data_IF_087550662581
#
_entry.id   IF_087550662581
#
_cell.length_a   1.000
_cell.length_b   1.000
_cell.length_c   1.000
_cell.angle_alpha   90.00
_cell.angle_beta   90.00
_cell.angle_gamma   90.00
#
_symmetry.space_group_name_H-M   'P 1'
#
loop_
_entity.id
_entity.type
_entity.pdbx_description
1 polymer ?
#
# COMPACT_ATOMS: atom_id res chain seq x y z
N UNK A 1 1.22 -20.03 -10.44
CA UNK A 1 1.15 -17.95 -11.15
C UNK A 1 0.96 -17.21 -10.60
N UNK A 2 2.00 -16.68 -10.56
CA UNK A 2 2.90 -15.57 -9.77
C UNK A 2 2.15 -13.85 -10.21
N UNK A 3 1.17 -14.12 -9.75
CA UNK A 3 -0.07 -12.91 -9.64
C UNK A 3 1.37 -11.77 -9.76
N UNK A 4 1.62 -10.78 -10.29
CA UNK A 4 2.37 -9.76 -10.04
C UNK A 4 2.24 -8.77 -9.45
N UNK A 5 2.35 -9.47 -7.68
CA UNK A 5 2.09 -8.40 -6.85
C UNK A 5 3.33 -7.45 -6.54
N UNK A 6 3.12 -5.96 -7.04
CA UNK A 6 4.04 -5.59 -6.95
C UNK A 6 4.02 -4.74 -5.72
N UNK A 7 5.03 -5.32 -5.09
CA UNK A 7 5.85 -5.03 -3.84
C UNK A 7 6.43 -3.45 -3.95
N UNK A 8 5.69 -2.78 -2.55
CA UNK A 8 5.95 -1.31 -2.85
C UNK A 8 6.78 -1.16 -1.00
N UNK A 9 7.32 -0.01 -0.54
CA UNK A 9 8.08 0.08 0.31
C UNK A 9 7.54 1.24 1.10
N UNK A 10 6.94 1.80 2.12
CA UNK A 10 6.72 2.86 2.75
C UNK A 10 7.41 3.58 2.75
N UNK A 11 7.66 4.86 2.35
CA UNK A 11 8.48 5.68 2.81
C UNK A 11 7.93 6.74 3.77
N UNK A 12 6.83 6.86 4.31
CA UNK A 12 6.42 7.68 5.01
C UNK A 12 4.99 6.82 5.85
N UNK A 13 5.13 7.24 7.38
CA UNK A 13 3.78 7.02 8.09
C UNK A 13 2.64 7.32 7.81
N UNK A 14 1.28 6.24 7.59
CA UNK A 14 0.50 6.49 6.95
C UNK A 14 -0.77 6.35 7.96
N UNK A 15 -1.20 6.74 9.00
CA UNK A 15 -2.75 6.19 9.65
C UNK A 15 -3.91 6.35 8.78
N UNK A 16 -3.86 5.46 8.03
CA UNK A 16 -5.43 5.20 7.45
C UNK A 16 -6.37 4.61 8.62
N UNK A 17 -7.55 5.69 8.49
CA UNK A 17 -8.68 5.09 8.88
C UNK A 17 -9.91 4.53 8.10
N UNK A 18 -10.70 3.40 8.64
CA UNK A 18 -11.20 2.50 7.71
C UNK A 18 -11.21 1.93 7.08
N UNK A 19 -11.00 2.33 5.51
CA UNK A 19 -10.53 1.97 4.09
C UNK A 19 -9.33 2.13 3.83
N UNK A 20 -8.63 3.03 4.56
CA UNK A 20 -7.40 3.00 4.00
C UNK A 20 -5.97 2.40 5.63
N UNK A 21 -5.12 1.82 4.89
CA UNK A 21 -4.23 0.73 5.88
C UNK A 21 -3.79 1.60 6.42
N UNK A 22 -3.33 1.50 7.66
CA UNK A 22 -2.41 1.80 8.37
C UNK A 22 -1.07 1.32 8.27
N UNK A 23 -0.02 2.22 7.10
CA UNK A 23 1.61 1.78 7.28
C UNK A 23 2.27 2.68 7.98
N UNK A 24 3.54 2.22 8.00
CA UNK A 24 4.81 2.61 8.67
C UNK A 24 5.59 3.35 7.90
N UNK A 25 6.69 3.94 7.98
CA UNK A 25 8.05 3.89 6.96
C UNK A 25 8.74 2.86 6.92
N UNK A 26 9.04 2.22 6.12
CA UNK A 26 10.02 0.92 5.67
C UNK A 26 8.97 -0.39 6.19
N UNK A 27 7.89 -0.19 5.84
CA UNK A 27 6.90 -1.23 6.13
C UNK A 27 6.51 -1.76 4.69
N UNK A 28 6.64 -2.62 4.37
CA UNK A 28 6.38 -3.41 3.24
C UNK A 28 5.21 -4.31 2.36
N UNK A 29 4.24 -3.47 1.70
CA UNK A 29 2.84 -3.66 1.23
C UNK A 29 2.73 -4.18 -0.52
N UNK A 30 1.58 -4.75 -0.60
CA UNK A 30 1.51 -5.45 -1.88
C UNK A 30 0.64 -4.30 -2.55
N UNK A 31 0.31 -3.76 -3.58
CA UNK A 31 -0.21 -3.10 -4.57
C UNK A 31 -0.75 -4.02 -5.41
N UNK A 32 -2.18 -4.37 -5.14
CA UNK A 32 -3.06 -4.69 -6.20
C UNK A 32 -4.00 -3.88 -7.33
N UNK A 33 -3.36 -2.48 -6.56
CA UNK A 33 -4.53 -1.94 -7.45
C UNK A 33 -3.72 -0.62 -7.72
N UNK A 34 -3.43 0.51 -8.69
CA UNK A 34 -2.99 1.48 -8.56
C UNK A 34 -3.79 2.85 -9.09
N UNK A 35 -4.63 3.40 -8.95
CA UNK A 35 -5.38 4.68 -9.52
C UNK A 35 -4.24 5.70 -8.61
N UNK A 36 -4.92 6.50 -9.69
CA UNK A 36 -3.62 8.48 -9.45
C UNK A 36 -3.57 8.92 -8.30
N UNK A 37 -4.57 8.80 -7.52
CA UNK A 37 -3.82 9.61 -5.91
C UNK A 37 -4.20 8.00 -4.75
N UNK A 38 -4.51 7.02 -4.81
CA UNK A 38 -4.35 6.37 -4.00
C UNK A 38 -4.32 5.12 -4.65
N UNK A 39 -3.32 4.06 -4.10
CA UNK A 39 -3.21 2.58 -4.16
C UNK A 39 -3.48 1.84 -3.38
N UNK A 40 -4.55 0.45 -4.07
CA UNK A 40 -4.89 -0.56 -2.92
C UNK A 40 -4.15 -1.36 -2.93
N UNK A 41 -3.84 -1.69 -1.53
CA UNK A 41 -2.69 -2.47 -1.37
C UNK A 41 -3.31 -3.57 -0.37
N UNK A 42 -2.22 -4.81 -0.25
CA UNK A 42 -2.40 -5.45 0.69
C UNK A 42 -1.67 -5.91 1.71
N UNK A 43 -1.54 -6.02 2.78
CA UNK A 43 -1.06 -6.45 4.01
C UNK A 43 -1.26 -7.52 4.75
N UNK A 44 -0.59 -8.84 5.17
CA UNK A 44 -1.22 -9.74 5.62
C UNK A 44 -2.60 -10.23 5.86
N UNK A 45 -2.79 -9.98 4.35
CA UNK A 45 -4.76 -10.47 3.94
C UNK A 45 -5.55 -9.40 4.24
N UNK A 46 -5.13 -8.07 4.63
CA UNK A 46 -5.73 -6.97 5.17
C UNK A 46 -5.54 -5.89 4.16
N UNK A 47 -6.40 -5.44 3.07
CA UNK A 47 -6.65 -4.68 2.07
C UNK A 47 -7.12 -3.19 2.55
N UNK A 48 -6.67 -2.70 1.98
CA UNK A 48 -6.24 -1.09 2.19
C UNK A 48 -5.77 -0.18 1.15
N UNK A 49 -6.43 1.30 1.22
CA UNK A 49 -5.52 2.31 0.21
C UNK A 49 -4.68 2.73 0.99
N UNK A 50 -3.65 3.46 0.56
CA UNK A 50 -2.62 4.13 0.72
C UNK A 50 -2.26 5.42 -0.70
N UNK A 51 -2.27 6.53 -0.10
CA UNK A 51 -1.85 6.95 -1.38
C UNK A 51 -0.55 7.12 -1.53
N UNK A 52 -0.53 7.02 -3.34
CA UNK A 52 0.38 6.34 -4.08
C UNK A 52 1.88 7.66 -3.64
N UNK A 53 1.41 8.56 -3.17
CA UNK A 53 3.08 9.58 -3.18
C UNK A 53 3.61 9.27 -1.73
N UNK A 54 3.19 7.60 -0.93
CA UNK A 54 3.82 7.64 0.02
C UNK A 54 4.27 6.27 -0.01
N UNK A 55 4.43 5.71 -1.38
CA UNK A 55 4.95 4.48 -1.84
C UNK A 55 6.49 4.64 -2.69
N UNK A 56 7.10 3.98 -2.25
CA UNK A 56 7.95 3.82 -3.40
C UNK A 56 8.41 2.17 -3.72
N UNK A 57 8.66 1.98 -4.90
CA UNK A 57 9.12 0.93 -5.38
C UNK A 57 10.51 0.92 -4.98
#
# INVERSE_FOLDING_TARGET
MISENQIFEVISDYQGIGEFLCVKKRDIVNVIKKELVWFTVEKDGLIGKVPAGKLRK
#
